data_IF_356567585715
#
_entry.id   IF_356567585715
#
_cell.length_a   1.000
_cell.length_b   1.000
_cell.length_c   1.000
_cell.angle_alpha   90.00
_cell.angle_beta   90.00
_cell.angle_gamma   90.00
#
_symmetry.space_group_name_H-M   'P 1'
#
loop_
_entity.id
_entity.type
_entity.pdbx_description
1 polymer ?
#
# COMPACT_ATOMS: atom_id res chain seq x y z
N UNK A 1 0.00 15.75 3.98
CA UNK A 1 0.48 14.63 3.10
C UNK A 1 -0.68 13.67 3.25
N UNK A 2 -0.91 12.67 2.47
CA UNK A 2 -1.70 11.90 2.54
C UNK A 2 -1.55 10.70 1.48
N UNK A 3 -1.45 9.49 2.07
CA UNK A 3 -1.60 8.41 1.54
C UNK A 3 -2.26 7.46 1.39
N UNK A 4 -2.67 7.16 -0.06
CA UNK A 4 -3.53 5.84 -0.41
C UNK A 4 -2.97 4.57 -0.15
N UNK A 5 -3.46 3.70 0.90
CA UNK A 5 -3.21 1.93 0.82
C UNK A 5 -3.79 1.52 0.36
N UNK A 6 -3.69 0.49 -0.79
CA UNK A 6 -4.45 -0.77 -1.44
C UNK A 6 -4.88 -1.96 0.19
N UNK A 7 -6.13 -1.81 0.62
CA UNK A 7 -5.62 -3.25 1.39
C UNK A 7 -5.81 -3.05 2.94
N UNK A 8 -5.89 -3.89 3.59
CA UNK A 8 -5.41 -3.47 5.08
C UNK A 8 -5.17 -5.31 5.86
N UNK A 9 -3.71 -5.41 4.51
CA UNK A 9 -3.07 -6.25 4.75
C UNK A 9 -2.04 -6.35 5.91
N UNK A 10 -1.54 -7.16 6.41
CA UNK A 10 -0.25 -7.20 7.82
C UNK A 10 0.99 -6.27 6.91
N UNK A 11 1.16 -5.95 6.23
CA UNK A 11 2.31 -5.18 5.91
C UNK A 11 1.49 -4.14 5.34
N UNK A 12 0.31 -3.69 4.81
CA UNK A 12 -0.24 -2.53 4.79
C UNK A 12 -0.30 -1.50 5.79
N UNK A 13 -0.99 -2.49 6.84
CA UNK A 13 -1.24 -1.82 8.45
C UNK A 13 0.02 -1.30 8.85
N UNK A 14 1.16 -2.18 8.80
CA UNK A 14 2.79 -1.77 9.60
C UNK A 14 3.06 -0.30 8.73
N UNK A 15 3.17 -0.09 7.69
CA UNK A 15 3.40 1.08 6.76
C UNK A 15 2.30 2.02 6.79
N UNK A 16 0.69 1.88 7.33
CA UNK A 16 -0.33 2.79 7.87
C UNK A 16 0.53 3.47 8.81
N UNK A 17 0.94 2.34 9.88
CA UNK A 17 1.67 3.14 11.27
C UNK A 17 2.58 3.73 11.10
N UNK A 18 3.53 3.42 10.34
CA UNK A 18 5.05 4.28 9.82
C UNK A 18 4.66 5.55 9.47
N UNK A 19 3.79 6.20 8.42
CA UNK A 19 3.36 7.16 7.52
C UNK A 19 2.59 8.03 8.19
N UNK A 20 1.47 7.21 9.22
CA UNK A 20 1.28 8.15 10.43
C UNK A 20 1.79 8.61 11.30
N UNK A 21 2.69 8.02 11.83
CA UNK A 21 3.98 8.64 12.94
C UNK A 21 5.22 9.41 12.30
N UNK A 22 5.05 9.81 10.77
CA UNK A 22 5.53 10.77 10.20
C UNK A 22 5.09 11.87 9.99
N UNK A 23 3.86 12.04 10.21
CA UNK A 23 2.76 13.44 10.02
C UNK A 23 2.03 12.78 9.08
N UNK A 24 1.69 11.57 8.11
CA UNK A 24 0.51 11.85 6.94
C UNK A 24 -0.78 11.21 7.42
N UNK A 25 -1.81 11.72 6.64
CA UNK A 25 -3.11 10.58 7.06
C UNK A 25 -2.78 9.84 5.84
N UNK A 26 -3.75 8.91 6.29
CA UNK A 26 -3.93 7.07 4.98
C UNK A 26 -4.95 6.90 5.26
N UNK A 27 -5.66 7.15 3.91
CA UNK A 27 -6.66 6.27 3.45
C UNK A 27 -6.69 5.18 2.96
N UNK A 28 -7.63 3.57 3.52
CA UNK A 28 -7.18 2.42 3.32
C UNK A 28 -8.28 2.24 1.89
N UNK A 29 -7.66 1.60 1.10
CA UNK A 29 -8.87 1.63 -0.04
C UNK A 29 -9.31 0.01 0.18
N UNK A 30 -9.85 -0.49 0.34
CA UNK A 30 -10.74 -1.90 0.68
C UNK A 30 -11.38 -2.07 -0.69
N UNK A 31 -11.19 -3.68 -0.60
CA UNK A 31 -11.92 -4.05 -1.73
C UNK A 31 -13.80 -4.10 -2.17
N UNK A 32 -14.07 -4.06 -0.43
CA UNK A 32 -15.28 -3.92 -1.03
C UNK A 32 -15.96 -3.05 0.24
N UNK A 33 -17.67 -2.56 -0.21
CA UNK A 33 -18.32 -1.90 1.10
C UNK A 33 -18.59 -2.45 1.95
N UNK A 34 -18.39 -4.02 2.26
CA UNK A 34 -18.59 -4.58 3.03
C UNK A 34 -17.35 -4.11 4.36
N UNK A 35 -16.02 -4.42 3.81
CA UNK A 35 -15.58 -4.41 4.30
C UNK A 35 -14.58 -3.04 4.74
N UNK A 36 -15.21 -2.09 4.31
CA UNK A 36 -15.25 -0.33 4.45
C UNK A 36 -16.59 -0.43 5.77
N UNK A 37 -17.33 -0.81 5.47
CA UNK A 37 -18.55 -1.15 6.78
C UNK A 37 -18.21 -1.29 8.35
N UNK A 38 -17.34 -2.59 7.73
CA UNK A 38 -16.65 -3.27 8.99
C UNK A 38 -15.68 -2.45 9.71
N UNK A 39 -15.37 -2.04 9.23
CA UNK A 39 -13.76 -0.84 9.43
C UNK A 39 -14.50 -0.04 10.12
N UNK A 40 -15.43 0.63 9.51
CA UNK A 40 -15.82 2.16 10.60
C UNK A 40 -16.79 1.43 11.36
N UNK A 41 -16.95 0.24 11.86
CA UNK A 41 -17.82 -0.29 12.95
C UNK A 41 -17.25 -0.83 13.99
N UNK A 42 -15.68 -0.85 13.52
CA UNK A 42 -14.56 -1.55 14.45
C UNK A 42 -13.83 0.07 14.98
N UNK A 43 -14.65 1.44 14.77
CA UNK A 43 -14.28 2.32 15.54
C UNK A 43 -12.99 3.32 14.59
N UNK A 44 -12.89 2.74 12.93
CA UNK A 44 -12.19 3.55 12.03
C UNK A 44 -10.47 3.48 12.13
N UNK A 45 -10.36 2.37 12.68
CA UNK A 45 -8.63 2.65 13.06
C UNK A 45 -7.99 1.05 12.82
N UNK A 46 -6.88 1.13 12.06
CA UNK A 46 -5.77 -0.16 12.45
C UNK A 46 -5.14 -0.59 13.54
N UNK A 47 -4.95 -1.67 14.08
CA UNK A 47 -4.63 -1.87 15.48
C UNK A 47 -3.37 -2.86 14.71
N UNK A 48 -2.04 -2.05 15.48
CA UNK A 48 -0.91 -3.03 15.43
C UNK A 48 -0.21 -3.82 16.77
N UNK A 49 -0.19 -4.64 17.10
CA UNK A 49 0.44 -5.06 18.20
C UNK A 49 1.90 -5.40 18.23
N UNK A 50 2.51 -5.21 18.99
CA UNK A 50 4.15 -6.03 18.99
C UNK A 50 4.61 -6.17 20.71
N UNK A 51 5.77 -6.68 20.86
CA UNK A 51 6.41 -6.77 22.31
C UNK A 51 5.79 -6.33 23.17
N UNK A 52 5.91 -5.00 22.95
CA UNK A 52 5.69 -4.21 24.23
C UNK A 52 4.02 -3.13 24.19
N UNK A 53 3.06 -3.88 23.27
CA UNK A 53 1.83 -3.85 23.65
C UNK A 53 1.07 -2.71 22.29
N UNK A 54 -0.04 -2.49 22.00
CA UNK A 54 -0.63 -2.01 20.65
C UNK A 54 -0.69 -0.61 20.38
N UNK A 55 -0.48 -0.23 18.97
CA UNK A 55 -0.62 1.19 18.78
C UNK A 55 -1.71 0.77 17.49
N UNK A 56 -2.76 1.74 17.74
CA UNK A 56 -4.07 2.20 17.32
C UNK A 56 -3.65 3.93 16.38
N UNK A 57 -4.12 3.02 14.61
CA UNK A 57 -3.96 4.16 13.92
C UNK A 57 -5.22 4.57 13.31
N UNK A 58 -5.25 5.64 13.09
CA UNK A 58 -6.65 6.45 12.71
C UNK A 58 -6.58 6.21 11.54
N UNK A 59 -7.71 5.79 10.63
CA UNK A 59 -7.25 6.01 9.21
C UNK A 59 -9.14 6.50 8.56
N UNK A 60 -8.80 6.87 7.09
CA UNK A 60 -10.18 7.00 6.63
C UNK A 60 -10.21 4.99 5.26
N UNK A 61 -11.40 5.08 5.35
CA UNK A 61 -11.76 3.98 4.55
C UNK A 61 -12.27 4.45 3.14
N UNK A 62 -12.12 3.61 1.80
CA UNK A 62 -13.04 3.77 0.67
C UNK A 62 -12.75 3.09 -0.01
N UNK A 63 -13.57 2.55 -0.89
CA UNK A 63 -13.71 1.32 -2.07
C UNK A 63 -13.09 2.29 -3.45
N UNK A 64 -12.85 1.51 -4.36
CA UNK A 64 -12.23 2.09 -5.38
C UNK A 64 -12.77 2.88 -6.25
N UNK A 65 -14.65 2.81 -5.91
CA UNK A 65 -15.44 3.37 -6.97
C UNK A 65 -15.86 4.61 -6.02
N UNK A 66 -15.88 4.59 -4.61
CA UNK A 66 -15.77 5.61 -3.82
C UNK A 66 -14.57 6.86 -3.57
N UNK A 67 -13.89 6.32 -3.72
CA UNK A 67 -12.66 7.93 -3.71
C UNK A 67 -13.25 8.95 -4.41
N UNK A 68 -13.07 10.03 -3.63
CA UNK A 68 -13.90 11.27 -4.11
C UNK A 68 -12.53 12.30 -4.24
N UNK A 69 -11.26 11.84 -4.13
CA UNK A 69 -10.03 12.43 -4.31
C UNK A 69 -9.16 11.88 -5.26
N UNK A 70 -8.22 12.68 -6.13
CA UNK A 70 -7.43 12.32 -6.89
C UNK A 70 -5.91 11.50 -6.05
N UNK A 71 -5.90 10.28 -6.25
CA UNK A 71 -4.81 9.56 -5.59
C UNK A 71 -3.27 10.32 -6.15
N UNK A 72 -2.39 11.07 -4.93
CA UNK A 72 -1.63 11.45 -5.26
C UNK A 72 -0.04 10.85 -4.65
N UNK A 73 -0.03 9.96 -3.48
CA UNK A 73 0.41 8.95 -3.17
C UNK A 73 -0.34 7.75 -2.91
N UNK A 74 0.32 6.37 -3.70
CA UNK A 74 -0.41 5.21 -3.65
C UNK A 74 0.26 4.25 -3.29
N UNK A 75 0.48 3.38 -2.23
CA UNK A 75 1.17 2.45 -1.27
C UNK A 75 0.43 1.04 -1.97
N UNK A 76 0.90 -0.30 -2.44
CA UNK A 76 0.04 -1.11 -2.83
C UNK A 76 1.34 -2.23 -2.40
N UNK A 77 0.48 -2.78 -1.07
CA UNK A 77 1.50 -3.87 -0.32
C UNK A 77 0.24 -4.98 -0.57
N UNK A 78 0.59 -5.53 -2.07
CA UNK A 78 -0.37 -6.77 -2.22
C UNK A 78 0.34 -8.02 -2.04
N UNK A 79 0.33 -9.09 -2.56
CA UNK A 79 0.85 -9.84 -3.20
C UNK A 79 1.14 -10.09 -4.41
N UNK A 80 2.36 -10.66 -5.01
CA UNK A 80 2.54 -10.22 -6.43
C UNK A 80 1.60 -10.89 -7.44
N UNK A 81 0.83 -11.47 -7.53
CA UNK A 81 -0.18 -11.57 -8.48
C UNK A 81 -1.19 -10.76 -8.34
N UNK A 82 -1.41 -10.24 -7.53
CA UNK A 82 -2.54 -9.44 -7.06
C UNK A 82 -2.23 -7.76 -7.19
N UNK A 83 -0.83 -7.57 -7.39
CA UNK A 83 -0.46 -6.04 -7.67
C UNK A 83 -0.97 -5.59 -8.64
N UNK A 84 -0.92 -5.99 -10.25
CA UNK A 84 -1.04 -4.97 -10.78
C UNK A 84 -3.22 -5.17 -11.08
N UNK A 85 -3.86 -6.16 -11.18
CA UNK A 85 -5.44 -5.91 -10.87
C UNK A 85 -5.75 -4.89 -9.52
N UNK A 86 -4.89 -4.79 -8.54
CA UNK A 86 -5.16 -3.65 -7.33
C UNK A 86 -4.52 -1.91 -8.12
N UNK A 87 -3.45 -2.11 -9.13
CA UNK A 87 -3.30 -0.94 -9.50
C UNK A 87 -4.34 -0.52 -10.59
N UNK A 88 -4.97 -1.57 -11.37
CA UNK A 88 -6.30 -1.16 -12.45
C UNK A 88 -7.27 -1.01 -11.31
N UNK A 89 -7.46 -0.74 -10.58
CA UNK A 89 -9.01 -0.55 -9.80
C UNK A 89 -9.06 0.61 -9.51
N UNK A 90 -8.23 1.03 -9.32
CA UNK A 90 -7.73 2.50 -8.67
C UNK A 90 -6.93 3.39 -9.96
N UNK A 91 -7.02 3.44 -11.23
CA UNK A 91 -6.28 3.95 -12.17
C UNK A 91 -6.68 4.79 -12.53
N UNK A 92 -8.23 5.13 -12.41
CA UNK A 92 -8.82 6.13 -12.90
C UNK A 92 -8.96 7.32 -12.01
N UNK A 93 -8.16 7.36 -10.80
CA UNK A 93 -7.97 7.66 -9.54
C UNK A 93 -6.82 8.41 -9.08
N UNK A 94 -6.01 8.05 -9.87
CA UNK A 94 -4.47 8.67 -10.28
C UNK A 94 -4.39 10.11 -10.85
N UNK A 95 -3.52 10.88 -9.98
CA UNK A 95 -3.25 12.03 -10.24
C UNK A 95 -2.21 11.89 -11.28
N UNK A 96 -2.16 12.84 -12.46
CA UNK A 96 -1.10 12.52 -13.54
C UNK A 96 0.26 12.31 -13.03
N UNK A 97 0.86 12.99 -11.85
CA UNK A 97 2.16 13.03 -10.98
C UNK A 97 2.00 12.35 -9.76
N UNK A 98 1.03 10.90 -9.73
CA UNK A 98 1.37 10.26 -8.74
C UNK A 98 2.36 9.75 -8.36
N UNK A 99 2.70 9.41 -7.25
CA UNK A 99 3.78 8.44 -6.75
C UNK A 99 3.07 7.05 -6.26
N UNK A 100 3.78 6.33 -6.97
CA UNK A 100 3.47 4.51 -6.45
C UNK A 100 4.40 4.07 -6.45
N UNK A 101 4.30 3.48 -4.59
CA UNK A 101 5.49 2.31 -4.63
C UNK A 101 4.26 1.49 -4.43
N UNK A 102 4.75 0.11 -5.22
CA UNK A 102 4.47 -1.02 -5.32
C UNK A 102 5.49 -2.05 -4.16
N UNK A 103 4.50 -2.56 -3.36
CA UNK A 103 5.45 -3.25 -2.23
C UNK A 103 4.94 -4.71 -2.18
N UNK A 104 6.07 -5.31 -3.26
CA UNK A 104 5.92 -6.97 -3.26
C UNK A 104 7.38 -7.78 -2.99
N UNK A 105 6.72 -8.84 -2.55
CA UNK A 105 7.91 -9.58 -2.58
C UNK A 105 8.11 -10.76 -3.55
N UNK A 106 8.82 -11.19 -4.47
CA UNK A 106 8.75 -11.81 -5.16
C UNK A 106 8.90 -11.38 -7.19
N UNK A 107 9.21 -11.93 -7.92
CA UNK A 107 9.38 -11.95 -9.16
C UNK A 107 8.15 -12.17 -10.02
N UNK A 108 7.85 -11.46 -11.05
CA UNK A 108 6.70 -11.20 -12.09
C UNK A 108 5.90 -10.14 -12.76
N UNK A 109 5.51 -9.53 -11.34
CA UNK A 109 4.48 -8.28 -11.88
C UNK A 109 5.34 -7.34 -11.92
N UNK A 110 6.34 -6.97 -11.37
CA UNK A 110 7.35 -5.93 -11.59
C UNK A 110 7.23 -5.05 -13.17
N UNK A 111 7.33 -6.13 -14.45
CA UNK A 111 7.81 -5.55 -15.40
C UNK A 111 6.34 -4.93 -16.25
N UNK A 112 5.29 -5.87 -16.20
CA UNK A 112 4.05 -5.97 -16.01
C UNK A 112 3.82 -4.39 -16.15
N UNK A 113 3.62 -3.50 -14.35
CA UNK A 113 3.56 -2.70 -14.12
C UNK A 113 4.42 -1.79 -14.38
N UNK A 114 5.77 -2.12 -14.62
CA UNK A 114 6.91 -0.51 -14.99
C UNK A 114 5.93 -0.29 -16.49
N UNK A 115 5.64 -1.22 -17.31
CA UNK A 115 5.32 -0.72 -18.82
C UNK A 115 3.77 -0.24 -18.85
N UNK A 116 3.25 -0.38 -18.43
CA UNK A 116 1.94 0.03 -18.04
C UNK A 116 1.64 1.44 -17.20
N UNK A 117 2.38 1.66 -16.41
CA UNK A 117 2.67 2.24 -15.19
C UNK A 117 3.60 3.28 -15.56
N UNK A 118 4.66 3.42 -16.64
CA UNK A 118 6.10 4.51 -16.97
C UNK A 118 5.86 5.75 -16.71
N UNK A 119 4.71 6.44 -17.01
CA UNK A 119 4.25 7.66 -16.70
C UNK A 119 4.06 8.27 -15.31
N UNK A 120 4.33 7.81 -14.55
CA UNK A 120 3.88 7.93 -13.07
C UNK A 120 4.94 8.08 -12.35
N UNK A 121 5.02 8.52 -11.02
CA UNK A 121 6.63 8.57 -10.37
C UNK A 121 6.97 7.06 -9.55
N UNK A 122 7.25 5.79 -10.12
CA UNK A 122 7.16 4.54 -9.67
C UNK A 122 8.27 3.95 -9.12
N UNK A 123 8.16 3.35 -7.78
CA UNK A 123 8.98 2.73 -7.42
C UNK A 123 8.63 1.53 -6.76
N UNK A 124 9.69 0.36 -6.99
CA UNK A 124 9.64 -1.03 -6.14
C UNK A 124 10.11 -1.43 -5.25
N UNK A 125 9.06 -1.37 -3.67
CA UNK A 125 9.99 -1.99 -2.36
C UNK A 125 9.93 -3.45 -2.04
N UNK A 126 10.22 -3.92 -1.15
CA UNK A 126 10.62 -5.41 -0.71
C UNK A 126 10.67 -4.96 0.44
N UNK A 127 10.29 -6.15 1.69
CA UNK A 127 10.38 -5.71 3.06
C UNK A 127 10.68 -7.12 3.60
N UNK A 128 11.56 -7.29 4.56
CA UNK A 128 11.63 -8.29 5.38
C UNK A 128 11.08 -8.65 6.72
N UNK A 129 10.14 -7.43 7.20
CA UNK A 129 9.32 -7.35 7.90
C UNK A 129 8.40 -8.63 8.32
N UNK A 130 8.35 -9.28 9.33
CA UNK A 130 7.40 -10.16 9.74
C UNK A 130 6.29 -9.58 10.32
N UNK A 131 4.73 -10.21 9.58
CA UNK A 131 3.95 -9.72 10.18
C UNK A 131 2.80 -10.85 9.76
N UNK A 132 1.81 -10.49 10.67
CA UNK A 132 0.34 -11.08 10.30
C UNK A 132 -0.95 -10.44 10.70
N UNK A 133 -2.16 -10.47 9.72
CA UNK A 133 -3.33 -9.87 10.94
C UNK A 133 -3.69 -11.65 11.55
N UNK A 134 -4.37 -11.16 12.51
CA UNK A 134 -4.63 -12.10 13.54
C UNK A 134 -6.61 -12.11 13.95
N UNK A 135 -6.88 -11.14 13.01
CA UNK A 135 -8.27 -10.81 12.79
C UNK A 135 -8.33 -9.04 11.96
N UNK A 136 -9.68 -9.46 10.79
CA UNK A 136 -9.58 -8.37 10.26
C UNK A 136 -8.88 -6.68 10.85
N UNK A 137 -7.94 -5.85 10.13
CA UNK A 137 -7.72 -4.80 10.81
C UNK A 137 -6.58 -4.73 11.98
N UNK A 138 -6.61 -5.87 12.37
CA UNK A 138 -5.70 -6.12 13.74
C UNK A 138 -4.39 -6.99 12.95
N UNK A 139 -3.22 -6.30 12.96
CA UNK A 139 -1.71 -6.72 12.79
C UNK A 139 -0.82 -7.23 14.02
N UNK A 140 -0.70 -8.41 13.78
CA UNK A 140 0.69 -8.55 14.78
C UNK A 140 1.91 -8.61 13.96
N UNK A 141 3.27 -7.65 14.46
CA UNK A 141 4.51 -7.22 14.08
C UNK A 141 5.35 -8.06 14.76
N UNK A 142 5.38 -9.58 13.86
CA UNK A 142 5.81 -10.50 14.54
C UNK A 142 7.81 -10.19 14.82
N UNK A 143 8.31 -9.54 13.94
CA UNK A 143 9.92 -9.61 13.60
C UNK A 143 9.88 -8.07 13.04
N UNK A 144 10.99 -7.60 13.49
CA UNK A 144 11.65 -6.32 12.55
C UNK A 144 12.88 -6.93 11.59
N UNK A 145 12.47 -6.29 9.84
CA UNK A 145 13.06 -6.38 9.41
C UNK A 145 13.51 -5.25 8.61
N UNK A 146 13.63 -5.64 7.18
CA UNK A 146 14.87 -4.41 6.44
C UNK A 146 13.51 -4.07 5.20
N UNK A 147 13.75 -2.83 4.62
CA UNK A 147 12.85 -2.36 3.32
C UNK A 147 13.61 -1.91 2.56
N UNK A 148 13.79 -2.33 1.31
CA UNK A 148 14.51 -1.92 -0.03
C UNK A 148 13.50 -1.30 -0.70
N UNK A 149 13.43 -0.16 -1.29
CA UNK A 149 12.96 0.27 -2.21
C UNK A 149 14.17 1.68 -3.60
N UNK A 150 13.43 1.48 -4.52
CA UNK A 150 14.48 1.23 -5.77
C UNK A 150 13.18 2.13 -7.20
N UNK A 151 13.75 2.29 -8.25
CA UNK A 151 13.18 1.84 -9.53
C UNK A 151 13.95 1.35 -10.28
N UNK A 152 13.21 0.54 -10.46
CA UNK A 152 13.68 -0.73 -11.92
C UNK A 152 14.10 0.19 -13.24
N UNK A 153 15.32 0.21 -13.24
CA UNK A 153 16.05 0.30 -14.53
C UNK A 153 15.58 -0.28 -15.94
N UNK A 154 15.67 0.61 -16.57
CA UNK A 154 14.72 0.75 -18.02
C UNK A 154 16.23 -0.01 -18.62
N UNK A 155 15.97 -1.38 -19.06
CA UNK A 155 17.24 -2.08 -19.78
C UNK A 155 17.13 -1.03 -21.63
N UNK A 156 16.24 -1.03 -21.86
CA UNK A 156 15.93 0.24 -23.48
C UNK A 156 16.89 1.70 -22.71
N UNK A 157 16.97 2.13 -22.16
CA UNK A 157 17.71 3.12 -21.77
C UNK A 157 19.56 3.15 -21.25
N UNK A 158 19.85 2.05 -22.11
CA UNK A 158 21.31 1.81 -21.35
C UNK A 158 22.06 2.01 -22.84
N UNK A 159 21.40 2.05 -23.83
CA UNK A 159 21.81 1.49 -25.10
C UNK A 159 22.69 3.26 -25.80
N UNK A 160 22.19 4.62 -25.24
CA UNK A 160 23.22 4.99 -25.71
C UNK A 160 24.32 6.28 -24.90
N UNK A 161 25.21 5.59 -24.76
CA UNK A 161 26.73 6.08 -23.96
C UNK A 161 27.65 5.43 -24.11
#
# INVERSE_FOLDING_TARGET
MGWDIIGAGAIGSLWAKRLQQSGNHVNLILRTEKQVDQFYQQGAHLGVFHSEGHTSIPCTASTPSTINHNITQLLVPTKAFDAFDALESVRSKLAANATIVVMINGYGAQQQIQKAYSDYNLFFASTTDGAFNKVPFHTVHAATGSTLIGKLDNPEKRSDT
#
